data_IF_551532146026
#
_entry.id   IF_551532146026
#
_cell.length_a   1.000
_cell.length_b   1.000
_cell.length_c   1.000
_cell.angle_alpha   90.00
_cell.angle_beta   90.00
_cell.angle_gamma   90.00
#
_symmetry.space_group_name_H-M   'P 1'
#
loop_
_entity.id
_entity.type
_entity.pdbx_description
1 polymer ?
#
# COMPACT_ATOMS: atom_id res chain seq x y z
N UNK A 1 25.91 -9.95 -65.07
CA UNK A 1 26.89 -8.69 -65.68
C UNK A 1 27.85 -8.96 -66.29
N UNK A 2 29.06 -9.47 -65.71
CA UNK A 2 30.36 -9.91 -66.29
C UNK A 2 29.92 -10.64 -67.58
N UNK A 3 29.21 -11.59 -67.56
CA UNK A 3 29.31 -12.22 -68.99
C UNK A 3 28.45 -10.95 -70.54
N UNK A 4 27.50 -10.01 -70.05
CA UNK A 4 27.47 -9.87 -71.30
C UNK A 4 27.87 -8.54 -71.38
N UNK A 5 28.73 -7.93 -70.43
CA UNK A 5 29.78 -7.02 -70.76
C UNK A 5 31.17 -7.88 -72.14
N UNK A 6 31.44 -8.87 -71.50
CA UNK A 6 31.65 -10.09 -72.21
C UNK A 6 31.79 -10.46 -73.72
N UNK A 7 30.66 -9.60 -74.02
CA UNK A 7 30.35 -9.87 -75.55
C UNK A 7 29.51 -8.49 -75.39
N UNK A 8 30.42 -7.52 -75.16
CA UNK A 8 29.99 -6.11 -75.77
C UNK A 8 28.61 -5.75 -75.73
N UNK A 9 27.56 -6.10 -74.92
CA UNK A 9 26.73 -6.11 -75.32
C UNK A 9 26.18 -4.33 -73.90
N UNK A 10 26.89 -3.21 -74.05
CA UNK A 10 27.18 -2.32 -73.03
C UNK A 10 25.30 -2.03 -72.29
N UNK A 11 24.40 -1.86 -73.12
CA UNK A 11 23.37 -1.31 -72.65
C UNK A 11 22.70 -2.20 -71.49
N UNK A 12 22.63 -3.37 -71.80
CA UNK A 12 22.34 -4.69 -71.13
C UNK A 12 22.79 -4.75 -69.96
N UNK A 13 24.57 -4.69 -70.17
CA UNK A 13 24.94 -4.57 -68.70
C UNK A 13 25.11 -3.92 -68.00
N UNK A 14 24.69 -2.32 -68.58
CA UNK A 14 24.50 -1.52 -67.31
C UNK A 14 23.23 -1.17 -66.65
N UNK A 15 21.95 -2.09 -66.85
CA UNK A 15 20.80 -2.50 -67.03
C UNK A 15 20.95 -3.40 -65.15
N UNK A 16 21.34 -4.29 -66.19
CA UNK A 16 21.51 -5.33 -64.88
C UNK A 16 22.79 -4.95 -63.69
N UNK A 17 23.29 -4.24 -64.00
CA UNK A 17 24.68 -3.37 -63.14
C UNK A 17 23.61 -2.80 -62.17
N UNK A 18 22.38 -1.66 -62.94
CA UNK A 18 21.98 -0.72 -62.14
C UNK A 18 20.83 -1.71 -61.20
N UNK A 19 19.92 -3.01 -61.77
CA UNK A 19 19.26 -3.79 -60.48
C UNK A 19 19.79 -4.31 -59.59
N UNK A 20 21.63 -4.37 -59.83
CA UNK A 20 22.22 -5.37 -58.89
C UNK A 20 22.25 -4.33 -57.99
N UNK A 21 22.66 -3.29 -58.33
CA UNK A 21 23.48 -1.76 -57.03
C UNK A 21 21.78 -1.34 -56.32
N UNK A 22 20.99 -1.68 -56.80
CA UNK A 22 19.21 -1.50 -56.11
C UNK A 22 19.19 -2.86 -54.89
N UNK A 23 19.41 -3.63 -55.34
CA UNK A 23 19.43 -5.19 -54.44
C UNK A 23 20.21 -4.74 -53.28
N UNK A 24 21.33 -4.73 -54.18
CA UNK A 24 22.67 -4.65 -52.42
C UNK A 24 22.37 -3.16 -51.87
N UNK A 25 21.91 -2.35 -52.39
CA UNK A 25 21.42 -1.10 -51.38
C UNK A 25 20.13 -1.43 -50.59
N UNK A 26 19.26 -2.07 -51.26
CA UNK A 26 18.42 -2.41 -50.17
C UNK A 26 18.58 -3.53 -49.04
N UNK A 27 19.40 -4.31 -49.19
CA UNK A 27 19.88 -4.92 -48.58
C UNK A 27 20.94 -4.41 -47.56
N UNK A 28 21.67 -3.40 -47.71
CA UNK A 28 22.05 -2.55 -46.45
C UNK A 28 21.47 -1.73 -46.52
N UNK A 29 20.63 -1.30 -46.78
CA UNK A 29 19.34 -0.29 -45.95
C UNK A 29 18.63 -1.03 -44.55
N UNK A 30 18.58 -2.13 -45.21
CA UNK A 30 17.31 -3.41 -45.00
C UNK A 30 17.81 -3.31 -43.58
N UNK A 31 19.30 -4.34 -43.78
CA UNK A 31 19.83 -4.49 -42.27
C UNK A 31 20.37 -3.45 -41.70
N UNK A 32 20.37 -2.21 -41.83
CA UNK A 32 20.96 -1.02 -41.26
C UNK A 32 19.36 -0.77 -39.77
N UNK A 33 18.43 -0.77 -40.34
CA UNK A 33 17.77 -0.41 -40.15
C UNK A 33 16.80 -1.37 -39.20
N UNK A 34 16.99 -2.65 -39.33
CA UNK A 34 16.74 -3.89 -38.68
C UNK A 34 17.76 -3.98 -37.48
N UNK A 35 19.22 -3.57 -37.78
CA UNK A 35 19.86 -3.14 -36.73
C UNK A 35 19.95 -2.26 -35.63
N UNK A 36 19.24 -1.14 -35.95
CA UNK A 36 19.05 0.09 -35.00
C UNK A 36 17.33 -0.10 -34.44
N UNK A 37 16.40 -1.20 -34.59
CA UNK A 37 15.27 -1.60 -34.24
C UNK A 37 15.57 -2.39 -32.91
N UNK A 38 17.00 -3.25 -33.27
CA UNK A 38 17.58 -4.16 -32.36
C UNK A 38 17.84 -3.73 -30.91
N UNK A 39 19.31 -2.82 -31.39
CA UNK A 39 19.85 -1.47 -30.45
C UNK A 39 18.62 -0.96 -29.60
N UNK A 40 17.64 -0.41 -30.22
CA UNK A 40 16.57 -0.14 -29.66
C UNK A 40 15.54 -0.30 -28.63
N UNK A 41 14.95 -1.83 -28.87
CA UNK A 41 14.35 -2.63 -28.20
C UNK A 41 15.52 -3.47 -26.87
N UNK A 42 16.78 -3.73 -27.06
CA UNK A 42 17.72 -3.74 -26.25
C UNK A 42 18.09 -2.76 -25.09
N UNK A 43 18.41 -1.68 -25.37
CA UNK A 43 17.88 -0.44 -24.59
C UNK A 43 16.67 -0.45 -23.84
N UNK A 44 15.65 -0.52 -24.34
CA UNK A 44 14.50 -0.14 -24.16
C UNK A 44 13.88 -1.36 -22.81
N UNK A 45 14.59 -2.83 -23.33
CA UNK A 45 14.76 -3.66 -22.39
C UNK A 45 14.82 -3.83 -20.99
N UNK A 46 16.50 -3.00 -21.02
CA UNK A 46 17.32 -2.96 -19.69
C UNK A 46 16.34 -1.96 -18.98
N UNK A 47 15.78 -0.84 -19.60
CA UNK A 47 15.22 -0.10 -19.06
C UNK A 47 14.28 -0.45 -18.14
N UNK A 48 13.39 -0.97 -18.50
CA UNK A 48 12.29 -1.67 -17.96
C UNK A 48 12.62 -2.89 -16.77
N UNK A 49 13.63 -3.50 -17.13
CA UNK A 49 14.12 -4.61 -16.28
C UNK A 49 14.53 -3.85 -15.03
N UNK A 50 15.46 -2.67 -15.32
CA UNK A 50 15.63 -1.75 -13.97
C UNK A 50 14.58 -1.27 -13.05
N UNK A 51 13.66 -0.41 -13.98
CA UNK A 51 12.30 -0.41 -13.73
C UNK A 51 11.78 -1.59 -12.37
N UNK A 52 11.72 -2.53 -12.97
CA UNK A 52 11.13 -3.72 -12.22
C UNK A 52 12.15 -4.11 -11.06
N UNK A 53 13.15 -4.02 -11.34
CA UNK A 53 14.27 -4.39 -10.28
C UNK A 53 13.87 -3.60 -9.32
N UNK A 54 13.77 -1.88 -9.41
CA UNK A 54 13.98 -0.85 -8.61
C UNK A 54 12.27 -1.12 -7.65
N UNK A 55 11.32 -1.85 -8.21
CA UNK A 55 10.28 -2.08 -7.76
C UNK A 55 10.10 -3.34 -6.86
N UNK A 56 11.31 -4.29 -6.84
CA UNK A 56 11.65 -5.43 -6.13
C UNK A 56 11.26 -6.61 -7.14
N UNK A 57 11.10 -6.76 -8.11
CA UNK A 57 10.33 -7.18 -9.26
C UNK A 57 11.00 -9.16 -8.48
N UNK A 58 12.47 -9.57 -8.20
CA UNK A 58 12.91 -10.60 -7.66
C UNK A 58 12.34 -11.35 -6.39
N UNK A 59 11.57 -9.88 -5.32
CA UNK A 59 10.60 -10.69 -4.70
C UNK A 59 9.43 -11.07 -4.80
N UNK A 60 8.46 -10.30 -5.72
CA UNK A 60 7.75 -10.81 -6.20
C UNK A 60 7.28 -11.55 -7.27
N UNK A 61 7.92 -11.19 -8.15
CA UNK A 61 7.85 -12.10 -9.64
C UNK A 61 9.11 -12.39 -10.14
N UNK A 62 9.79 -13.51 -9.82
CA UNK A 62 11.52 -13.88 -10.37
C UNK A 62 11.80 -14.69 -11.38
N UNK A 63 10.47 -15.66 -11.81
CA UNK A 63 9.98 -16.43 -12.73
C UNK A 63 9.78 -15.55 -14.34
N UNK A 64 8.81 -14.48 -14.08
CA UNK A 64 8.74 -13.45 -14.97
C UNK A 64 10.22 -13.06 -15.83
N UNK A 65 10.93 -12.54 -14.19
CA UNK A 65 12.07 -11.98 -14.93
C UNK A 65 13.27 -12.18 -15.81
N UNK A 66 13.10 -14.33 -15.31
CA UNK A 66 14.04 -15.02 -16.16
C UNK A 66 12.95 -15.19 -17.21
N UNK A 67 11.99 -14.98 -17.39
CA UNK A 67 11.35 -15.48 -18.95
C UNK A 67 12.19 -14.21 -19.56
N UNK A 68 12.08 -13.06 -19.22
CA UNK A 68 12.69 -11.87 -20.05
C UNK A 68 13.82 -12.23 -20.67
N UNK A 69 14.92 -12.50 -19.62
CA UNK A 69 15.84 -12.87 -19.41
C UNK A 69 16.40 -13.97 -20.53
N UNK A 70 15.78 -15.21 -20.75
CA UNK A 70 15.70 -16.57 -21.36
C UNK A 70 15.35 -16.11 -22.98
N UNK A 71 14.26 -14.90 -23.35
CA UNK A 71 13.67 -14.85 -24.75
C UNK A 71 15.03 -13.41 -25.06
N UNK A 72 15.65 -13.26 -24.34
CA UNK A 72 16.75 -12.11 -24.47
C UNK A 72 18.08 -12.83 -25.17
N UNK A 73 18.42 -13.82 -24.35
CA UNK A 73 19.36 -14.68 -24.29
C UNK A 73 19.28 -15.53 -25.85
N UNK A 74 17.56 -15.92 -25.94
CA UNK A 74 17.54 -16.68 -27.30
C UNK A 74 17.55 -15.69 -28.46
N UNK A 75 16.95 -14.29 -28.51
CA UNK A 75 17.47 -13.27 -29.36
C UNK A 75 18.76 -13.06 -29.82
N UNK A 76 19.34 -13.00 -28.77
CA UNK A 76 20.72 -12.54 -28.85
C UNK A 76 21.75 -13.82 -29.59
N UNK A 77 21.42 -15.54 -29.17
CA UNK A 77 21.62 -16.55 -30.06
C UNK A 77 21.72 -16.14 -31.32
N UNK A 78 20.58 -15.90 -31.75
CA UNK A 78 19.45 -15.71 -33.07
C UNK A 78 20.45 -14.60 -33.93
N UNK A 79 20.67 -13.50 -33.36
CA UNK A 79 21.00 -12.70 -33.71
C UNK A 79 22.83 -12.54 -34.32
N UNK A 80 23.37 -13.64 -33.42
CA UNK A 80 24.89 -13.67 -33.55
C UNK A 80 24.71 -14.98 -34.89
N UNK A 81 23.92 -15.69 -34.70
CA UNK A 81 23.69 -16.91 -35.97
C UNK A 81 23.43 -16.03 -37.60
N UNK A 82 23.09 -14.55 -38.00
CA UNK A 82 22.60 -13.73 -38.65
C UNK A 82 22.01 -14.16 -39.03
N UNK A 83 20.31 -14.65 -37.89
CA UNK A 83 19.24 -14.64 -38.31
C UNK A 83 17.98 -13.45 -37.46
N UNK A 84 18.50 -12.52 -38.36
CA UNK A 84 17.98 -10.71 -38.05
C UNK A 84 16.55 -11.09 -37.77
N UNK A 85 16.00 -11.88 -38.47
CA UNK A 85 14.48 -11.55 -38.45
C UNK A 85 13.83 -12.26 -37.35
N UNK A 86 13.97 -13.71 -37.51
CA UNK A 86 13.73 -14.40 -35.87
C UNK A 86 14.54 -13.42 -34.83
N UNK A 87 15.74 -13.14 -34.64
CA UNK A 87 16.01 -12.08 -33.70
C UNK A 87 15.54 -10.82 -33.38
N UNK A 88 14.75 -10.29 -34.03
CA UNK A 88 13.95 -8.96 -33.79
C UNK A 88 12.32 -9.65 -33.45
N UNK A 89 11.77 -10.31 -33.93
CA UNK A 89 10.89 -11.26 -33.46
C UNK A 89 10.52 -11.22 -31.95
N UNK A 90 12.08 -12.52 -31.51
CA UNK A 90 12.26 -12.57 -30.05
C UNK A 90 12.28 -11.42 -29.53
N UNK A 91 13.16 -10.32 -29.69
CA UNK A 91 13.16 -9.15 -29.08
C UNK A 91 12.23 -8.10 -28.68
N UNK A 92 10.84 -8.47 -29.37
CA UNK A 92 9.62 -7.39 -29.77
C UNK A 92 8.96 -8.72 -28.58
N UNK A 93 9.46 -10.02 -28.65
CA UNK A 93 8.44 -10.44 -27.24
C UNK A 93 8.94 -9.97 -26.10
N UNK A 94 10.49 -10.10 -26.09
CA UNK A 94 11.04 -9.79 -24.74
C UNK A 94 10.70 -8.55 -24.37
N UNK A 95 10.38 -7.56 -25.08
CA UNK A 95 10.44 -6.42 -24.97
C UNK A 95 8.71 -6.47 -24.43
N UNK A 96 7.82 -6.51 -25.05
CA UNK A 96 6.58 -6.64 -24.53
C UNK A 96 6.20 -7.30 -23.53
N UNK A 97 7.10 -8.77 -22.85
CA UNK A 97 6.87 -9.06 -21.48
C UNK A 97 7.67 -8.35 -20.51
N UNK A 98 8.86 -7.74 -20.62
CA UNK A 98 9.70 -6.57 -19.96
C UNK A 98 8.48 -5.29 -19.69
N UNK A 99 7.59 -4.88 -20.44
CA UNK A 99 6.70 -3.91 -20.18
C UNK A 99 5.70 -4.34 -19.19
N UNK A 100 5.19 -5.57 -19.42
CA UNK A 100 4.36 -6.16 -18.55
C UNK A 100 4.63 -6.56 -17.07
N UNK A 101 6.19 -7.05 -16.64
CA UNK A 101 6.80 -7.28 -15.72
C UNK A 101 7.10 -6.60 -15.35
N UNK A 102 7.94 -5.27 -15.81
CA UNK A 102 7.47 -3.82 -14.82
C UNK A 102 6.13 -3.37 -14.18
N UNK A 103 5.03 -3.28 -15.24
CA UNK A 103 3.71 -2.96 -14.65
C UNK A 103 3.19 -3.80 -13.36
N UNK A 104 3.86 -5.11 -13.22
CA UNK A 104 2.98 -6.39 -12.42
C UNK A 104 4.02 -6.09 -11.15
N UNK A 105 5.32 -5.95 -11.44
CA UNK A 105 6.24 -5.23 -10.35
C UNK A 105 5.54 -4.18 -9.55
N UNK A 106 5.17 -3.10 -10.20
CA UNK A 106 4.94 -1.47 -9.68
C UNK A 106 3.30 -2.16 -9.26
N UNK A 107 2.28 -2.81 -9.37
CA UNK A 107 1.12 -3.54 -8.94
C UNK A 107 1.61 -4.53 -7.67
N UNK A 108 2.33 -5.14 -7.91
CA UNK A 108 2.87 -6.34 -6.65
C UNK A 108 3.14 -5.40 -5.19
N UNK A 109 4.53 -4.03 -5.60
CA UNK A 109 4.83 -3.60 -4.36
C UNK A 109 3.74 -2.40 -4.18
N UNK A 110 2.96 -2.32 -4.48
CA UNK A 110 1.82 -0.72 -4.00
C UNK A 110 1.04 -2.00 -3.14
N UNK A 111 0.64 -3.36 -3.59
CA UNK A 111 -0.42 -4.28 -2.86
C UNK A 111 0.22 -4.21 -1.69
N UNK A 112 1.37 -5.01 -1.43
CA UNK A 112 2.25 -5.06 -0.39
C UNK A 112 1.98 -4.12 0.17
N UNK A 113 3.01 -3.05 -0.19
CA UNK A 113 2.43 -1.79 0.78
C UNK A 113 1.14 -1.42 1.49
N UNK A 114 0.27 -1.13 0.96
CA UNK A 114 -1.21 -1.56 1.48
C UNK A 114 -1.07 -2.46 2.11
N UNK A 115 -1.00 -3.62 2.06
CA UNK A 115 -1.23 -4.45 3.13
C UNK A 115 -0.65 -4.53 4.67
N UNK A 116 0.81 -3.74 4.56
CA UNK A 116 1.75 -3.83 5.60
C UNK A 116 0.84 -2.53 6.22
N UNK A 117 0.53 -1.35 5.98
CA UNK A 117 -0.14 -0.34 6.64
C UNK A 117 -1.17 -1.19 7.27
N UNK A 118 -2.57 -1.76 6.25
CA UNK A 118 -3.29 -2.23 6.94
C UNK A 118 -3.31 -3.14 7.93
N UNK A 119 -2.08 -3.89 8.37
CA UNK A 119 -1.60 -4.96 9.30
C UNK A 119 -1.13 -3.99 10.40
N UNK A 120 -0.24 -2.72 10.32
CA UNK A 120 -0.03 -2.34 11.24
C UNK A 120 -1.10 -1.42 11.92
N UNK A 121 -2.20 -1.26 10.97
CA UNK A 121 -3.32 -0.65 11.59
C UNK A 121 -3.79 -1.38 12.54
N UNK A 122 -4.07 -2.27 11.87
CA UNK A 122 -5.17 -3.60 12.88
C UNK A 122 -4.38 -3.81 14.27
N UNK A 123 -3.11 -4.27 13.91
CA UNK A 123 -2.46 -4.16 15.29
C UNK A 123 -2.42 -2.98 16.46
N UNK A 124 -2.74 -1.89 15.33
CA UNK A 124 -2.89 -0.08 16.47
C UNK A 124 -4.53 -0.21 16.83
N UNK A 125 -5.48 -0.80 16.49
CA UNK A 125 -6.48 -1.15 16.53
C UNK A 125 -6.78 -1.95 17.89
N UNK A 126 -6.36 -2.88 17.57
CA UNK A 126 -6.51 -3.93 18.79
C UNK A 126 -5.54 -3.71 20.09
N UNK A 127 -4.76 -2.73 19.79
CA UNK A 127 -3.70 -2.80 21.29
C UNK A 127 -4.40 -1.27 21.66
N UNK A 128 -4.97 -0.53 21.00
CA UNK A 128 -5.93 0.59 21.33
C UNK A 128 -7.85 -0.06 22.02
N UNK A 129 -7.84 -0.96 21.68
CA UNK A 129 -9.59 -1.77 21.94
C UNK A 129 -8.14 -2.78 23.46
N UNK A 130 -7.61 -2.55 23.52
CA UNK A 130 -7.21 -3.53 24.99
C UNK A 130 -6.63 -2.49 26.07
N UNK A 131 -6.41 -1.28 25.48
CA UNK A 131 -6.20 -0.62 26.57
C UNK A 131 -7.81 0.13 27.26
N UNK A 132 -7.16 -0.08 28.65
CA UNK A 132 -8.37 0.80 29.78
C UNK A 132 -8.66 2.19 29.66
N UNK A 133 -9.59 2.63 29.15
CA UNK A 133 -10.06 3.84 29.14
C UNK A 133 -10.43 4.54 29.99
N UNK A 134 -9.73 5.65 30.72
CA UNK A 134 -10.29 6.78 31.85
C UNK A 134 -11.16 8.00 30.53
N UNK A 135 -12.13 8.33 30.73
CA UNK A 135 -12.93 9.11 30.28
C UNK A 135 -13.90 9.81 31.20
N UNK A 136 -13.50 10.96 31.68
CA UNK A 136 -14.60 11.42 32.68
C UNK A 136 -14.92 10.89 34.02
N UNK A 137 -13.60 10.40 34.42
CA UNK A 137 -13.45 9.96 36.13
C UNK A 137 -13.96 8.46 36.30
N UNK A 138 -14.40 7.68 34.98
CA UNK A 138 -14.77 6.35 34.78
C UNK A 138 -13.93 5.27 34.50
N UNK A 139 -13.56 4.13 35.17
CA UNK A 139 -12.67 2.99 33.93
C UNK A 139 -14.02 2.44 33.02
N UNK A 140 -13.47 2.53 31.84
CA UNK A 140 -14.21 2.14 30.84
C UNK A 140 -13.44 0.52 30.63
N UNK A 141 -14.08 -0.69 30.43
CA UNK A 141 -13.44 -1.57 30.74
C UNK A 141 -12.92 -1.86 28.92
N UNK A 142 -11.57 -2.57 28.73
CA UNK A 142 -11.51 -2.80 27.51
C UNK A 142 -12.56 -3.63 26.69
N UNK A 143 -12.54 -3.44 25.77
CA UNK A 143 -13.88 -4.41 24.28
C UNK A 143 -13.13 -5.05 23.60
N UNK A 144 -11.95 -5.92 23.67
CA UNK A 144 -11.41 -6.36 22.95
C UNK A 144 -12.09 -6.71 21.71
N UNK A 145 -11.39 -6.15 21.02
CA UNK A 145 -12.09 -6.18 19.36
C UNK A 145 -10.71 -7.07 18.58
N UNK A 146 -11.44 -8.12 17.89
CA UNK A 146 -10.40 -8.95 16.71
C UNK A 146 -10.76 -8.84 15.31
N UNK A 147 -10.18 -7.86 14.73
CA UNK A 147 -10.08 -8.04 13.81
C UNK A 147 -9.30 -8.84 12.85
N UNK A 148 -8.89 -9.57 13.13
CA UNK A 148 -7.87 -10.59 12.28
C UNK A 148 -9.17 -11.73 12.19
N UNK A 149 -10.25 -12.26 13.15
CA UNK A 149 -11.29 -13.09 12.43
C UNK A 149 -11.93 -12.56 11.34
N UNK A 150 -11.87 -11.34 10.93
CA UNK A 150 -13.13 -10.86 10.09
C UNK A 150 -12.21 -11.21 8.48
N UNK A 151 -10.50 -10.97 8.55
CA UNK A 151 -9.97 -10.98 7.63
C UNK A 151 -9.90 -12.96 7.40
N UNK A 152 -9.90 -13.73 8.79
CA UNK A 152 -9.62 -15.25 8.10
C UNK A 152 -11.33 -15.27 7.16
N UNK A 153 -12.20 -15.36 8.23
CA UNK A 153 -13.50 -15.39 7.74
C UNK A 153 -13.83 -14.84 6.40
N UNK A 154 -13.16 -14.18 5.86
CA UNK A 154 -13.23 -13.69 4.60
C UNK A 154 -12.27 -14.77 3.20
N UNK A 155 -11.55 -15.10 3.86
CA UNK A 155 -10.15 -15.71 3.39
C UNK A 155 -10.83 -17.26 2.87
N UNK A 156 -11.34 -17.56 3.96
CA UNK A 156 -12.29 -18.98 4.14
C UNK A 156 -13.71 -18.87 2.96
N UNK A 157 -14.54 -17.61 3.07
CA UNK A 157 -15.06 -17.37 2.19
C UNK A 157 -14.58 -17.52 0.81
N UNK A 158 -14.06 -16.99 0.08
CA UNK A 158 -13.58 -16.86 -0.92
C UNK A 158 -12.74 -17.95 -1.53
N UNK A 159 -12.22 -18.93 -0.53
CA UNK A 159 -11.86 -20.30 -0.91
C UNK A 159 -12.76 -21.32 -1.13
N UNK A 160 -14.33 -20.72 -0.81
CA UNK A 160 -15.28 -21.98 -1.00
C UNK A 160 -15.92 -21.11 -2.05
N UNK A 161 -15.91 -19.98 -2.74
CA UNK A 161 -16.84 -19.33 -3.73
C UNK A 161 -16.08 -19.48 -5.00
N UNK A 162 -14.75 -19.76 -4.90
CA UNK A 162 -13.40 -20.21 -5.96
C UNK A 162 -13.52 -21.55 -6.51
N UNK A 163 -14.15 -22.73 -5.95
CA UNK A 163 -14.24 -23.95 -6.29
C UNK A 163 -15.90 -24.07 -7.06
N UNK A 164 -16.72 -23.21 -7.59
CA UNK A 164 -18.05 -23.05 -9.19
C UNK A 164 -17.53 -21.69 -9.60
N UNK A 165 -16.58 -22.11 -10.65
CA UNK A 165 -16.69 -21.75 -11.18
C UNK A 165 -17.57 -21.10 -12.47
N UNK A 166 -18.50 -19.60 -12.48
CA UNK A 166 -19.10 -18.97 -13.45
C UNK A 166 -19.38 -18.18 -13.29
N UNK A 167 -18.60 -17.19 -14.62
CA UNK A 167 -18.31 -15.53 -15.06
C UNK A 167 -20.27 -14.89 -14.43
N UNK A 168 -20.61 -13.93 -13.67
CA UNK A 168 -21.03 -12.93 -13.86
C UNK A 168 -20.83 -11.99 -14.66
N UNK A 169 -21.36 -11.71 -15.56
CA UNK A 169 -20.88 -10.14 -16.76
C UNK A 169 -22.46 -9.60 -15.21
N UNK A 170 -22.04 -8.78 -14.55
CA UNK A 170 -22.94 -7.73 -13.48
C UNK A 170 -22.77 -6.28 -14.33
N UNK A 171 -24.03 -5.66 -15.08
CA UNK A 171 -23.34 -4.49 -15.51
C UNK A 171 -22.90 -3.42 -14.75
N UNK A 172 -22.65 -2.45 -15.35
CA UNK A 172 -22.93 -0.44 -15.77
C UNK A 172 -23.29 -0.50 -14.08
N UNK A 173 -23.00 -0.28 -13.06
CA UNK A 173 -23.04 0.14 -11.63
C UNK A 173 -23.02 1.52 -11.87
N UNK A 174 -23.65 2.69 -12.54
CA UNK A 174 -23.28 3.91 -12.40
C UNK A 174 -23.45 3.97 -10.80
N UNK A 175 -22.44 5.70 -10.70
CA UNK A 175 -21.74 5.72 -9.83
C UNK A 175 -23.54 6.00 -8.06
N UNK A 176 -22.59 5.33 -7.52
CA UNK A 176 -23.48 5.48 -6.05
C UNK A 176 -22.80 6.11 -5.59
N UNK A 177 -22.73 7.73 -5.68
CA UNK A 177 -22.54 9.05 -5.33
C UNK A 177 -22.94 8.61 -3.94
N UNK A 178 -22.71 8.26 -2.80
CA UNK A 178 -23.32 8.77 -1.85
C UNK A 178 -23.01 9.86 -0.74
N UNK A 179 -23.96 10.71 -1.40
CA UNK A 179 -24.15 12.27 -0.51
C UNK A 179 -23.95 12.23 0.84
N UNK A 180 -23.14 12.10 1.01
CA UNK A 180 -22.80 12.47 2.55
C UNK A 180 -22.27 13.81 2.69
N UNK A 181 -23.30 14.83 2.17
CA UNK A 181 -23.08 16.21 2.49
C UNK A 181 -23.97 16.41 3.88
N UNK A 182 -23.47 16.13 4.76
CA UNK A 182 -23.78 16.10 6.39
C UNK A 182 -22.82 17.48 6.44
N UNK A 183 -23.44 18.97 6.57
CA UNK A 183 -22.83 20.14 6.69
C UNK A 183 -22.73 20.05 8.52
N UNK A 184 -21.32 20.94 8.39
CA UNK A 184 -21.10 20.83 9.93
C UNK A 184 -21.64 22.21 10.68
N UNK A 185 -22.98 21.63 11.28
CA UNK A 185 -23.77 22.29 12.10
C UNK A 185 -22.97 22.50 13.41
N UNK A 186 -22.21 23.04 13.89
CA UNK A 186 -21.62 23.70 15.26
C UNK A 186 -22.77 23.69 16.21
N UNK A 187 -22.54 22.56 16.60
CA UNK A 187 -23.23 22.37 18.35
C UNK A 187 -22.75 22.57 19.13
N UNK A 188 -23.40 24.47 20.00
CA UNK A 188 -23.03 24.85 20.97
C UNK A 188 -22.68 23.78 22.30
N UNK A 189 -21.74 24.92 23.14
CA UNK A 189 -21.26 24.26 24.37
C UNK A 189 -22.00 23.93 25.54
N UNK A 190 -22.32 22.80 25.59
CA UNK A 190 -23.07 22.90 27.11
C UNK A 190 -22.01 21.50 27.71
N UNK A 191 -21.50 21.78 29.07
CA UNK A 191 -21.37 20.77 29.85
C UNK A 191 -21.87 20.11 30.62
N UNK A 192 -21.06 18.69 30.33
CA UNK A 192 -20.86 17.49 31.02
C UNK A 192 -20.50 16.99 30.26
N UNK A 193 -19.74 15.59 31.24
CA UNK A 193 -18.66 14.44 30.96
C UNK A 193 -19.19 13.20 30.45
N UNK A 194 -20.47 13.52 30.36
CA UNK A 194 -20.78 12.14 29.45
C UNK A 194 -20.63 12.79 27.94
N UNK A 195 -21.04 13.78 27.48
CA UNK A 195 -20.38 14.27 26.11
C UNK A 195 -18.95 13.87 25.31
N UNK A 196 -18.29 14.12 26.76
CA UNK A 196 -16.48 13.32 25.62
C UNK A 196 -16.32 12.14 25.65
N UNK A 197 -17.08 11.03 26.33
CA UNK A 197 -17.41 9.54 26.52
C UNK A 197 -17.85 9.63 25.30
N UNK A 198 -18.71 10.29 24.73
CA UNK A 198 -19.67 9.55 23.82
C UNK A 198 -18.91 9.67 22.47
N UNK A 199 -17.94 11.12 22.72
CA UNK A 199 -17.09 11.49 21.53
C UNK A 199 -15.82 10.51 20.99
N UNK A 200 -15.57 9.78 22.24
CA UNK A 200 -13.96 9.19 21.95
C UNK A 200 -14.25 7.87 21.60
N UNK A 201 -15.60 6.96 21.99
CA UNK A 201 -16.56 6.23 21.71
C UNK A 201 -16.92 6.00 20.01
N UNK A 202 -17.62 6.97 19.84
CA UNK A 202 -17.70 7.43 18.54
C UNK A 202 -16.09 7.55 17.32
N UNK A 203 -15.14 7.89 17.76
CA UNK A 203 -13.84 8.32 17.16
C UNK A 203 -13.43 6.66 16.71
N UNK A 204 -13.39 5.94 17.84
CA UNK A 204 -12.76 4.32 17.67
C UNK A 204 -14.17 3.45 16.47
N UNK A 205 -14.75 3.75 17.29
CA UNK A 205 -16.20 3.02 16.37
C UNK A 205 -15.87 3.43 14.55
N UNK A 206 -15.74 4.87 14.35
CA UNK A 206 -15.71 5.64 13.03
C UNK A 206 -14.37 4.86 12.01
N UNK A 207 -13.33 5.04 13.02
CA UNK A 207 -11.70 3.94 12.96
C UNK A 207 -11.92 3.01 12.37
N UNK A 208 -12.57 2.09 13.09
CA UNK A 208 -12.80 0.48 12.73
C UNK A 208 -13.74 0.63 11.30
N UNK A 209 -14.85 1.42 11.06
CA UNK A 209 -15.46 1.21 9.89
C UNK A 209 -14.76 1.51 8.74
N UNK A 210 -13.89 2.63 8.95
CA UNK A 210 -13.03 3.33 7.86
C UNK A 210 -12.15 2.03 7.62
N UNK A 211 -11.50 1.41 8.34
CA UNK A 211 -10.56 -0.03 8.55
C UNK A 211 -11.34 -0.61 7.40
N UNK A 212 -12.54 -1.04 7.85
CA UNK A 212 -13.26 -2.25 7.30
C UNK A 212 -13.62 -1.79 6.02
N UNK A 213 -14.16 -0.71 5.63
CA UNK A 213 -14.67 -0.14 4.00
C UNK A 213 -13.19 -0.19 3.18
N UNK A 214 -11.94 0.20 4.07
CA UNK A 214 -10.49 -0.03 3.33
C UNK A 214 -10.35 -1.65 2.97
N UNK A 215 -10.49 -2.69 3.81
CA UNK A 215 -10.33 -3.62 3.52
C UNK A 215 -11.36 -4.35 2.16
N UNK A 216 -11.85 -3.92 2.16
CA UNK A 216 -13.43 -3.75 1.28
C UNK A 216 -12.88 -3.41 -0.30
N UNK A 217 -12.43 -1.94 -0.49
CA UNK A 217 -11.41 -1.94 -1.03
C UNK A 217 -10.36 -2.22 -1.65
N UNK A 218 -9.79 -2.64 -0.89
CA UNK A 218 -8.47 -3.49 -1.06
C UNK A 218 -8.81 -4.55 -2.03
N UNK A 219 -9.93 -5.18 -1.60
CA UNK A 219 -10.54 -6.70 -2.30
C UNK A 219 -10.85 -6.42 -3.81
N UNK A 220 -11.40 -5.13 -3.78
CA UNK A 220 -11.77 -5.12 -5.23
C UNK A 220 -10.53 -4.24 -5.97
N UNK A 221 -9.19 -4.36 -5.76
CA UNK A 221 -8.28 -4.03 -6.05
C UNK A 221 -7.96 -2.25 -6.45
N UNK A 222 -8.77 -1.45 -5.44
CA UNK A 222 -8.40 -0.35 -5.66
C UNK A 222 -7.81 0.36 -4.41
N UNK A 223 -6.47 0.30 -4.79
CA UNK A 223 -5.24 0.14 -3.83
C UNK A 223 -5.09 1.78 -3.22
N UNK A 224 -5.88 2.73 -4.40
CA UNK A 224 -5.47 4.40 -4.13
C UNK A 224 -7.13 4.59 -2.92
N UNK A 225 -8.02 3.81 -2.89
CA UNK A 225 -8.82 4.39 -1.68
C UNK A 225 -8.69 3.53 -0.43
N UNK A 226 -8.26 2.23 -0.62
CA UNK A 226 -7.67 1.61 0.33
C UNK A 226 -6.69 2.29 1.46
N UNK A 227 -5.70 2.84 0.96
CA UNK A 227 -4.51 3.32 1.49
C UNK A 227 -5.03 4.96 1.79
N UNK A 228 -6.20 5.67 1.17
CA UNK A 228 -6.86 6.85 1.80
C UNK A 228 -7.77 6.51 2.60
N UNK A 229 -8.85 5.27 3.04
CA UNK A 229 -9.71 4.86 4.10
C UNK A 229 -8.65 4.09 5.08
N UNK A 230 -7.46 3.86 4.99
CA UNK A 230 -6.38 3.48 5.92
C UNK A 230 -5.70 4.71 7.03
N UNK A 231 -5.37 5.77 5.95
CA UNK A 231 -4.93 6.61 6.81
C UNK A 231 -6.29 7.77 7.55
N UNK A 232 -7.02 7.90 7.01
CA UNK A 232 -8.12 8.39 7.47
C UNK A 232 -8.47 7.68 8.95
N UNK A 233 -8.80 6.21 8.92
CA UNK A 233 -8.81 5.42 10.24
C UNK A 233 -7.39 5.69 10.91
N UNK A 234 -6.37 5.71 10.89
CA UNK A 234 -5.06 6.33 11.35
C UNK A 234 -5.35 7.63 12.02
N UNK A 235 -6.10 8.40 11.22
CA UNK A 235 -6.21 9.97 11.88
C UNK A 235 -7.27 9.80 13.39
N UNK A 236 -8.02 8.97 13.18
CA UNK A 236 -8.77 8.99 14.01
C UNK A 236 -8.47 8.28 15.06
N UNK A 237 -7.67 7.51 14.88
CA UNK A 237 -7.13 6.21 15.80
C UNK A 237 -6.25 7.04 16.58
N UNK A 238 -5.44 8.21 15.77
CA UNK A 238 -4.42 8.93 16.79
C UNK A 238 -4.96 9.57 17.57
N UNK A 239 -6.20 10.52 17.03
CA UNK A 239 -7.18 11.71 17.68
C UNK A 239 -7.78 10.88 18.67
N UNK A 240 -8.08 9.74 19.35
CA UNK A 240 -8.66 8.91 20.10
C UNK A 240 -7.23 8.92 20.99
N UNK A 241 -6.35 8.22 21.12
CA UNK A 241 -4.96 8.11 21.69
C UNK A 241 -4.63 9.24 22.17
N UNK A 242 -4.68 10.30 21.41
CA UNK A 242 -4.87 11.54 22.31
C UNK A 242 -5.86 11.79 23.31
N UNK A 243 -6.48 11.43 23.04
CA UNK A 243 -8.12 11.49 24.73
C UNK A 243 -7.32 10.72 25.53
N UNK A 244 -7.23 9.34 24.82
CA UNK A 244 -7.16 7.87 25.60
C UNK A 244 -6.01 8.19 26.47
N UNK A 245 -4.75 9.18 26.49
CA UNK A 245 -3.25 9.07 26.82
C UNK A 245 -3.20 10.42 27.88
N UNK A 246 -4.34 10.73 28.32
CA UNK A 246 -4.29 11.70 29.38
C UNK A 246 -3.64 10.81 30.67
N UNK A 247 -2.41 10.66 31.06
CA UNK A 247 -1.45 10.11 32.01
C UNK A 247 -2.26 9.00 32.84
N UNK A 248 -2.22 7.75 32.78
CA UNK A 248 -2.48 6.72 34.13
C UNK A 248 -1.00 6.19 34.68
N UNK A 249 -0.96 6.74 36.14
CA UNK A 249 -0.36 6.43 36.84
C UNK A 249 -0.50 5.30 37.67
N UNK A 250 0.05 3.99 37.67
CA UNK A 250 -0.07 2.93 38.60
C UNK A 250 1.10 3.35 39.97
N UNK A 251 0.14 3.46 41.13
CA UNK A 251 0.49 3.58 42.45
C UNK A 251 1.14 2.67 42.82
N UNK A 252 2.60 2.81 43.13
CA UNK A 252 3.21 1.69 43.91
C UNK A 252 3.34 2.10 45.25
N UNK A 253 3.80 0.80 46.38
CA UNK A 253 3.84 1.06 47.35
C UNK A 253 5.00 2.17 48.09
N UNK A 254 4.11 3.03 49.01
CA UNK A 254 4.77 4.26 49.30
C UNK A 254 4.99 5.46 48.50
N UNK A 255 4.01 5.18 47.45
CA UNK A 255 4.03 6.82 46.96
C UNK A 255 2.50 7.61 47.62
N UNK A 256 2.61 9.27 47.51
CA UNK A 256 2.20 9.53 47.93
C UNK A 256 1.34 10.78 46.62
N UNK A 257 0.49 11.23 47.01
CA UNK A 257 -0.26 12.56 46.11
C UNK A 257 0.72 13.30 45.98
N UNK A 258 1.30 13.84 46.86
CA UNK A 258 2.55 14.76 47.04
C UNK A 258 3.80 14.62 46.24
N UNK A 259 4.34 13.50 46.43
CA UNK A 259 5.27 12.46 45.77
C UNK A 259 5.22 12.54 44.27
N UNK A 260 4.22 12.01 44.06
CA UNK A 260 3.81 11.53 42.98
C UNK A 260 3.55 13.40 42.14
N UNK A 261 3.15 14.24 42.59
CA UNK A 261 2.98 15.61 42.01
C UNK A 261 4.09 15.93 41.60
N UNK A 262 5.37 16.27 42.91
CA UNK A 262 6.34 16.26 42.77
C UNK A 262 7.68 16.10 42.18
N UNK A 263 7.26 14.53 41.40
CA UNK A 263 7.93 13.41 40.26
C UNK A 263 7.49 13.91 39.32
N UNK A 264 6.17 14.35 38.59
CA UNK A 264 5.69 14.53 37.47
C UNK A 264 5.74 15.77 37.46
N UNK A 265 4.87 16.87 37.89
CA UNK A 265 4.59 18.92 37.41
C UNK A 265 6.03 19.04 38.34
N UNK A 266 7.38 18.29 38.90
CA UNK A 266 8.47 19.22 39.59
C UNK A 266 7.69 20.50 40.47
N UNK A 267 6.38 20.36 40.85
CA UNK A 267 5.41 20.91 41.67
C UNK A 267 4.77 20.52 42.64
N UNK A 268 5.15 19.98 43.94
CA UNK A 268 4.45 19.46 44.72
C UNK A 268 3.27 19.82 45.58
N UNK A 269 2.45 20.82 45.53
CA UNK A 269 1.56 21.61 45.82
C UNK A 269 0.34 21.67 44.71
N UNK A 270 0.82 21.03 43.52
CA UNK A 270 0.00 20.51 42.36
C UNK A 270 -0.85 19.41 42.90
N UNK A 271 -0.62 19.05 43.69
CA UNK A 271 -1.39 17.27 44.35
C UNK A 271 -2.85 17.16 44.67
N UNK A 272 -3.47 18.50 44.85
CA UNK A 272 -4.70 18.72 45.16
C UNK A 272 -5.44 18.52 43.63
N UNK A 273 -4.51 18.82 42.49
CA UNK A 273 -5.23 18.71 41.15
C UNK A 273 -5.61 17.26 40.53
N UNK A 274 -4.39 16.68 41.28
CA UNK A 274 -4.49 14.86 40.63
C UNK A 274 -5.80 14.31 41.98
N UNK A 275 -5.91 15.13 42.63
CA UNK A 275 -7.10 14.19 43.72
C UNK A 275 -8.71 15.02 43.48
N UNK A 276 -8.61 16.04 42.78
CA UNK A 276 -9.47 16.44 42.26
C UNK A 276 -9.92 15.84 40.98
N UNK A 277 -9.32 15.17 39.92
CA UNK A 277 -9.23 14.59 38.80
C UNK A 277 -9.71 13.07 39.26
N UNK A 278 -9.49 12.40 40.10
CA UNK A 278 -9.36 11.21 41.08
C UNK A 278 -10.27 10.86 42.45
N UNK A 279 -11.56 12.18 42.28
CA UNK A 279 -12.25 12.07 43.21
C UNK A 279 -13.73 11.20 43.08
N UNK A 280 -13.74 10.34 41.87
CA UNK A 280 -14.45 9.15 42.39
C UNK A 280 -13.75 8.40 42.93
N UNK A 281 -12.41 7.60 42.61
CA UNK A 281 -11.74 6.30 42.90
C UNK A 281 -11.33 6.67 44.30
N UNK A 282 -10.45 7.98 44.57
CA UNK A 282 -9.81 8.63 46.04
C UNK A 282 -10.80 9.19 46.80
N UNK A 283 -12.12 8.77 48.02
CA UNK A 283 -12.56 9.44 48.56
C UNK A 283 -11.79 10.33 49.94
N UNK A 284 -11.20 9.53 50.25
CA UNK A 284 -9.87 10.42 50.82
C UNK A 284 -8.60 10.33 50.45
N UNK A 285 -7.90 11.96 50.06
CA UNK A 285 -6.72 12.27 49.67
C UNK A 285 -5.49 11.55 50.45
N UNK A 286 -5.64 10.84 51.56
CA UNK A 286 -5.03 10.27 52.72
C UNK A 286 -4.95 8.70 52.44
N UNK A 287 -6.37 8.37 51.92
CA UNK A 287 -6.18 6.64 51.87
C UNK A 287 -5.77 6.53 50.12
N UNK A 288 -4.71 5.93 49.95
CA UNK A 288 -4.21 5.92 48.70
C UNK A 288 -3.44 4.11 48.60
N UNK A 289 -4.13 3.18 47.80
CA UNK A 289 -3.80 2.15 47.95
C UNK A 289 -2.94 1.97 46.42
N UNK A 290 -2.22 0.80 46.73
CA UNK A 290 -1.33 0.03 45.47
C UNK A 290 -2.58 -0.41 44.52
N UNK A 291 -1.40 -0.80 43.62
CA UNK A 291 -2.01 -1.04 42.11
C UNK A 291 -3.10 -0.18 41.48
N UNK A 292 -3.40 0.70 42.63
CA UNK A 292 -4.14 2.23 41.38
C UNK A 292 -4.20 2.65 40.43
N UNK A 293 -4.46 2.52 39.79
CA UNK A 293 -4.79 3.50 38.38
C UNK A 293 -4.95 4.79 38.39
N UNK A 294 -4.20 5.79 38.44
CA UNK A 294 -5.18 7.08 38.61
C UNK A 294 -4.70 8.09 37.46
N UNK A 295 -5.76 8.62 37.36
CA UNK A 295 -5.28 9.82 36.09
C UNK A 295 -4.68 11.42 36.58
N UNK A 296 -3.78 11.10 35.66
CA UNK A 296 -2.62 12.35 36.20
C UNK A 296 -2.96 13.68 34.84
N UNK A 297 -3.76 14.85 35.00
CA UNK A 297 -3.85 15.76 34.26
C UNK A 297 -2.82 16.53 33.80
N UNK A 298 -2.78 16.81 32.61
CA UNK A 298 -1.57 17.93 32.09
C UNK A 298 -1.07 19.24 33.01
N UNK A 299 -0.06 19.53 33.23
CA UNK A 299 0.47 20.87 34.02
C UNK A 299 -0.23 21.62 33.52
#
# INVERSE_FOLDING_TARGET
>A
MHKQFEQDMIQKGNEIALKALERYRNIAKDTIEKKEKIKYLKENIEKYLNDAEANEAYIWIPLEIDEVNNLYFEATRKYKMYDIESALGMYSKAFNKAQQTAKKAKEARAFKETEERMYKQLKALEAASNLPIYSDNKLIKPSPWNGRALIKDKDERINLLDSQGETYLLGQIDALILAYEEESKEMKESDSSDSNKFKTLQLIEKARQLWEQGVEAKELNNLRLANELFLDSARYLKAYQSHASKELYIIKIGNTLWGISKKLYNDPYLWPKIWFANRQKIQNPDLIHENWKIIIPSK
#
